data_IF_207511329875
#
_entry.id   IF_207511329875
#
_cell.length_a   1.000
_cell.length_b   1.000
_cell.length_c   1.000
_cell.angle_alpha   90.00
_cell.angle_beta   90.00
_cell.angle_gamma   90.00
#
_symmetry.space_group_name_H-M   'P 1'
#
loop_
_entity.id
_entity.type
_entity.pdbx_description
1 polymer ?
#
# COMPACT_ATOMS: atom_id res chain seq x y z
N UNK A 1 3.87 0.27 9.48
CA UNK A 1 3.36 0.01 8.55
C UNK A 1 1.83 0.13 8.33
N UNK A 2 1.51 1.09 7.60
CA UNK A 2 0.08 0.80 7.26
C UNK A 2 0.03 0.30 6.32
N UNK A 3 -1.13 -0.41 5.56
CA UNK A 3 -1.23 -1.25 4.20
C UNK A 3 -2.85 -1.56 3.79
N UNK A 4 -3.38 -2.14 2.51
CA UNK A 4 -4.39 -2.55 2.32
C UNK A 4 -4.04 -4.08 3.10
N UNK A 5 -6.01 -4.65 2.78
CA UNK A 5 -5.50 -6.29 3.40
C UNK A 5 -5.00 -7.22 2.25
N UNK A 6 -3.89 -6.97 0.92
CA UNK A 6 -4.03 -7.75 0.33
C UNK A 6 -3.14 -9.00 0.58
N UNK A 7 -3.28 -10.25 0.03
CA UNK A 7 -2.91 -11.49 0.32
C UNK A 7 -1.54 -11.74 0.72
N UNK A 8 -0.44 -10.46 0.08
CA UNK A 8 0.62 -10.30 0.59
C UNK A 8 0.97 -9.33 1.68
N UNK A 9 0.25 -8.42 2.32
CA UNK A 9 0.32 -7.96 3.24
C UNK A 9 -0.19 -8.31 4.69
N UNK A 10 -1.11 -9.85 4.15
CA UNK A 10 -1.93 -10.28 5.23
C UNK A 10 -1.29 -11.77 5.37
N UNK A 11 0.10 -11.82 4.45
CA UNK A 11 0.87 -13.16 5.18
C UNK A 11 1.67 -12.88 6.13
N UNK A 12 1.05 -14.23 6.89
CA UNK A 12 2.15 -14.58 7.93
C UNK A 12 3.36 -14.28 8.35
N UNK A 13 4.11 -14.73 6.91
CA UNK A 13 5.72 -14.37 6.87
C UNK A 13 6.05 -12.39 6.91
N UNK A 14 5.24 -11.99 6.13
CA UNK A 14 5.22 -10.78 6.15
C UNK A 14 5.11 -10.06 7.31
N UNK A 15 4.03 -10.29 7.90
CA UNK A 15 4.03 -9.99 9.37
C UNK A 15 4.75 -10.03 10.28
N UNK A 16 4.99 -11.64 10.43
CA UNK A 16 6.20 -11.61 11.60
C UNK A 16 7.35 -11.40 11.23
N UNK A 17 7.85 -10.86 9.92
CA UNK A 17 8.98 -9.92 9.21
C UNK A 17 9.22 -8.70 10.07
N UNK A 18 7.97 -8.26 9.92
CA UNK A 18 7.54 -6.49 10.46
C UNK A 18 7.80 -6.78 11.97
N UNK A 19 7.18 -7.99 12.77
CA UNK A 19 7.34 -7.75 14.05
C UNK A 19 8.26 -8.12 14.39
N UNK A 20 9.62 -8.55 13.94
CA UNK A 20 10.68 -9.07 13.97
C UNK A 20 11.69 -7.97 14.24
N UNK A 21 11.87 -7.02 13.15
CA UNK A 21 11.81 -5.51 13.19
C UNK A 21 11.26 -4.74 13.95
N UNK A 22 10.80 -5.05 15.53
CA UNK A 22 9.89 -4.15 16.24
C UNK A 22 8.67 -2.88 15.66
N UNK A 23 8.62 -3.56 14.14
CA UNK A 23 7.34 -2.70 13.58
C UNK A 23 5.88 -2.94 14.14
N UNK A 24 5.09 -2.10 13.62
CA UNK A 24 4.04 -1.62 13.95
C UNK A 24 2.80 -2.05 12.40
N UNK A 25 2.48 -2.98 13.02
CA UNK A 25 1.74 -3.07 11.40
C UNK A 25 -0.09 -2.29 11.86
N UNK A 26 -0.83 -2.04 10.49
CA UNK A 26 -2.13 -1.72 10.62
C UNK A 26 -2.75 -1.88 9.46
N UNK A 27 -3.94 -2.24 8.98
CA UNK A 27 -4.58 -2.65 7.92
C UNK A 27 -6.08 -2.09 7.64
N UNK A 28 -6.24 -1.40 6.75
CA UNK A 28 -7.47 -0.67 6.17
C UNK A 28 -8.66 -1.76 6.36
N UNK A 29 -9.97 -1.17 6.78
CA UNK A 29 -10.89 -2.13 7.09
C UNK A 29 -11.29 -2.94 5.75
N UNK A 30 -12.20 -4.20 6.14
CA UNK A 30 -12.65 -4.34 5.04
C UNK A 30 -13.54 -4.30 3.92
N UNK A 31 -13.59 -3.82 2.38
CA UNK A 31 -14.47 -3.40 1.64
C UNK A 31 -14.36 -1.96 1.78
N UNK A 32 -13.10 -1.23 2.28
CA UNK A 32 -12.90 -0.01 2.05
C UNK A 32 -11.73 0.84 1.87
N UNK A 33 -11.98 0.85 0.54
CA UNK A 33 -10.71 1.52 -0.21
C UNK A 33 -10.21 3.10 0.54
N UNK A 34 -10.96 3.89 0.91
CA UNK A 34 -10.72 4.92 1.10
C UNK A 34 -9.28 5.22 2.54
N UNK A 35 -9.40 3.97 3.24
CA UNK A 35 -8.00 4.16 4.16
C UNK A 35 -7.41 4.01 3.25
N UNK A 36 -6.86 3.82 1.75
CA UNK A 36 -5.35 3.66 1.37
C UNK A 36 -5.39 4.94 0.03
N UNK A 37 -6.67 5.99 -0.20
CA UNK A 37 -6.68 7.35 -0.35
C UNK A 37 -5.64 8.35 -0.62
N UNK A 38 -4.46 7.82 0.13
CA UNK A 38 -3.59 8.65 -0.12
C UNK A 38 -2.36 8.37 -0.63
N UNK A 39 -2.08 6.79 -0.60
CA UNK A 39 -1.42 6.10 -2.11
C UNK A 39 -2.01 5.88 -2.65
N UNK A 40 -3.68 5.58 -3.51
CA UNK A 40 -4.13 5.62 -4.54
C UNK A 40 -3.45 6.99 -5.21
N UNK A 41 -3.72 8.00 -4.70
CA UNK A 41 -3.45 9.26 -5.10
C UNK A 41 -1.99 9.76 -5.70
N UNK A 42 -0.94 8.93 -4.99
CA UNK A 42 0.31 9.45 -4.99
C UNK A 42 0.78 8.51 -6.16
N UNK A 43 0.29 7.32 -6.27
CA UNK A 43 0.26 6.32 -7.68
C UNK A 43 -0.27 6.73 -8.69
N UNK A 44 -1.61 7.67 -8.64
CA UNK A 44 -2.21 8.29 -9.77
C UNK A 44 -0.77 9.08 -10.55
N UNK A 45 -0.93 10.26 -9.30
CA UNK A 45 -0.04 11.05 -9.80
C UNK A 45 1.14 10.69 -10.78
N UNK A 46 1.65 9.03 -10.13
CA UNK A 46 3.19 8.93 -10.66
C UNK A 46 2.67 8.37 -11.72
N UNK A 47 1.85 7.64 -11.94
CA UNK A 47 1.26 6.94 -13.60
C UNK A 47 0.92 8.27 -14.44
N UNK A 48 0.58 9.60 -13.91
CA UNK A 48 0.12 10.37 -14.98
C UNK A 48 1.41 10.77 -15.56
N UNK A 49 2.28 11.37 -14.38
CA UNK A 49 3.33 12.33 -14.47
C UNK A 49 4.24 10.85 -15.63
N UNK A 50 4.81 9.82 -15.65
CA UNK A 50 5.77 9.08 -16.19
C UNK A 50 5.16 8.50 -17.08
N UNK A 51 3.76 8.16 -18.07
CA UNK A 51 3.16 8.01 -18.89
C UNK A 51 3.08 9.31 -19.74
N UNK A 52 2.90 10.33 -19.17
CA UNK A 52 2.83 11.89 -19.66
C UNK A 52 4.31 11.81 -20.54
N UNK A 53 5.29 11.84 -19.77
CA UNK A 53 6.66 12.10 -20.38
C UNK A 53 6.97 11.11 -21.11
N UNK A 54 6.46 9.77 -21.46
CA UNK A 54 6.65 8.74 -22.21
C UNK A 54 6.04 8.64 -23.15
N UNK A 55 5.17 9.15 -23.05
CA UNK A 55 4.04 9.59 -24.97
C UNK A 55 4.99 10.95 -25.43
N UNK A 56 5.80 11.59 -25.13
CA UNK A 56 6.12 12.93 -26.02
C UNK A 56 7.98 12.35 -26.35
#
# INVERSE_FOLDING_TARGET
MHSDRGSAYSSIDYIDKIKSLNGKISMSRIGNSLDNREIEYFFRYLKAKFFLAFLW
#
